data_IF_456594280775
#
_entry.id   IF_456594280775
#
_cell.length_a   1.000
_cell.length_b   1.000
_cell.length_c   1.000
_cell.angle_alpha   90.00
_cell.angle_beta   90.00
_cell.angle_gamma   90.00
#
_symmetry.space_group_name_H-M   'P 1'
#
loop_
_entity.id
_entity.type
_entity.pdbx_description
1 polymer ?
#
# COMPACT_ATOMS: atom_id res chain seq x y z
N UNK A 1 -8.35 36.90 -0.08
CA UNK A 1 -9.23 35.89 0.51
C UNK A 1 -10.22 34.63 -0.37
N UNK A 2 -9.68 33.68 0.58
CA UNK A 2 -10.83 32.40 -0.17
C UNK A 2 -12.38 32.05 0.11
N UNK A 3 -12.77 31.90 -1.19
CA UNK A 3 -14.26 31.67 -1.26
C UNK A 3 -14.39 30.38 -0.78
N UNK A 4 -14.82 29.97 0.69
CA UNK A 4 -15.30 29.02 1.10
C UNK A 4 -16.75 28.55 0.88
N UNK A 5 -17.65 28.93 0.00
CA UNK A 5 -18.85 28.60 -0.40
C UNK A 5 -18.32 28.01 -1.75
N UNK A 6 -17.78 28.80 -2.45
CA UNK A 6 -17.15 28.19 -3.77
C UNK A 6 -16.63 26.82 -3.38
N UNK A 7 -15.49 26.75 -2.46
CA UNK A 7 -14.54 25.41 -2.09
C UNK A 7 -15.57 24.30 -1.71
N UNK A 8 -16.38 24.39 -0.60
CA UNK A 8 -17.30 23.43 -0.87
C UNK A 8 -18.37 22.88 -1.86
N UNK A 9 -18.30 23.58 -2.35
CA UNK A 9 -19.39 23.15 -3.69
C UNK A 9 -18.86 22.17 -4.33
N UNK A 10 -17.54 22.70 -4.62
CA UNK A 10 -16.73 21.90 -5.49
C UNK A 10 -16.36 20.41 -5.49
N UNK A 11 -16.31 20.08 -6.68
CA UNK A 11 -15.77 18.42 -6.98
C UNK A 11 -14.58 18.39 -6.57
N UNK A 12 -14.01 17.84 -5.97
CA UNK A 12 -12.19 17.38 -5.65
C UNK A 12 -12.23 15.72 -6.05
N UNK A 13 -11.39 15.50 -7.10
CA UNK A 13 -11.13 13.83 -7.12
C UNK A 13 -9.88 13.32 -6.94
N UNK A 14 -9.33 12.48 -6.23
CA UNK A 14 -7.97 11.89 -6.06
C UNK A 14 -7.28 11.68 -7.54
N UNK A 15 -5.99 12.24 -7.99
CA UNK A 15 -5.45 12.09 -8.63
C UNK A 15 -4.68 10.65 -8.87
N UNK A 16 -4.77 9.95 -9.90
CA UNK A 16 -4.33 8.72 -10.32
C UNK A 16 -3.59 8.98 -11.74
N UNK A 17 -2.50 7.38 -11.38
CA UNK A 17 -1.37 7.08 -12.27
C UNK A 17 -1.80 5.95 -12.97
N UNK A 18 -1.13 5.83 -13.81
CA UNK A 18 -1.12 4.59 -14.54
C UNK A 18 0.77 3.91 -14.55
N UNK A 19 1.09 3.09 -14.32
CA UNK A 19 2.55 2.56 -13.83
C UNK A 19 2.20 1.18 -14.68
N UNK A 20 3.22 0.95 -16.00
CA UNK A 20 3.33 -0.40 -16.22
C UNK A 20 3.86 -1.22 -15.49
N UNK A 21 3.14 -2.57 -15.69
CA UNK A 21 3.62 -3.79 -14.93
C UNK A 21 4.85 -4.11 -15.41
N UNK A 22 6.03 -4.52 -14.28
CA UNK A 22 7.30 -5.40 -14.56
C UNK A 22 6.60 -6.70 -15.77
N UNK A 23 7.57 -7.06 -16.83
CA UNK A 23 7.02 -8.51 -17.91
C UNK A 23 6.86 -9.77 -17.07
N UNK A 24 7.93 -9.64 -15.90
CA UNK A 24 7.46 -10.95 -15.03
C UNK A 24 5.74 -10.83 -14.47
N UNK A 25 5.23 -10.10 -14.03
CA UNK A 25 3.92 -9.87 -13.82
C UNK A 25 2.92 -10.28 -15.26
N UNK A 26 3.15 -10.14 -16.41
CA UNK A 26 1.93 -9.72 -17.33
C UNK A 26 1.50 -10.54 -17.28
N UNK A 27 1.79 -11.76 -17.18
CA UNK A 27 1.01 -13.50 -17.20
C UNK A 27 0.43 -13.38 -16.32
N UNK A 28 -0.06 -12.50 -15.05
CA UNK A 28 -1.05 -12.33 -14.34
C UNK A 28 -2.28 -11.59 -14.85
N UNK A 29 -2.46 -10.64 -15.94
CA UNK A 29 -3.29 -10.13 -16.22
C UNK A 29 -4.26 -10.68 -17.44
N UNK A 30 -5.52 -10.39 -17.72
CA UNK A 30 -6.29 -10.88 -18.68
C UNK A 30 -6.06 -10.29 -19.83
N UNK A 31 -5.13 -9.32 -20.26
CA UNK A 31 -4.46 -8.76 -21.77
C UNK A 31 -2.59 -8.61 -20.95
N UNK A 32 -1.85 -9.24 -21.44
CA UNK A 32 -0.60 -9.26 -21.13
C UNK A 32 0.07 -7.72 -21.15
N UNK A 33 -0.70 -7.61 -22.74
CA UNK A 33 -0.36 -6.31 -23.55
C UNK A 33 -0.61 -4.73 -23.06
N UNK A 34 -1.65 -5.33 -21.85
CA UNK A 34 -2.05 -3.97 -21.52
C UNK A 34 -2.14 -4.14 -19.89
N UNK A 35 -0.81 -4.87 -19.01
CA UNK A 35 -0.73 -5.37 -18.20
C UNK A 35 -0.29 -3.43 -17.41
N UNK A 36 -0.87 -3.06 -16.37
CA UNK A 36 -0.82 -1.77 -15.83
C UNK A 36 -1.31 -1.97 -14.22
N UNK A 37 -0.42 -1.34 -13.49
CA UNK A 37 -1.02 -1.02 -12.16
C UNK A 37 -1.66 0.22 -12.31
N UNK A 38 -2.77 0.68 -11.57
CA UNK A 38 -3.58 2.20 -11.50
C UNK A 38 -3.61 2.59 -9.89
N UNK A 39 -3.05 3.61 -9.47
CA UNK A 39 -2.84 3.73 -8.12
C UNK A 39 -3.51 5.38 -8.10
N UNK A 40 -4.03 5.98 -7.02
CA UNK A 40 -4.46 7.10 -6.59
C UNK A 40 -3.61 7.82 -5.64
N UNK A 41 -4.17 9.37 -5.18
CA UNK A 41 -3.72 9.78 -4.07
C UNK A 41 -4.68 9.25 -3.32
N UNK A 42 -4.17 9.57 -1.73
CA UNK A 42 -4.75 9.06 -0.78
C UNK A 42 -5.95 10.61 0.06
N UNK A 43 -6.82 9.75 0.71
CA UNK A 43 -7.80 10.77 1.52
C UNK A 43 -6.70 11.23 2.92
N UNK A 44 -6.79 12.38 3.77
CA UNK A 44 -6.53 12.42 5.20
C UNK A 44 -6.53 11.22 6.22
N UNK A 45 -7.72 10.73 5.78
CA UNK A 45 -8.21 9.57 6.56
C UNK A 45 -7.54 8.17 6.40
N UNK A 46 -7.43 8.02 4.82
CA UNK A 46 -6.32 7.11 4.31
C UNK A 46 -5.14 7.50 4.80
N UNK A 47 -4.31 8.24 4.71
CA UNK A 47 -2.98 8.46 5.27
C UNK A 47 -3.26 8.43 6.64
N UNK A 48 -3.82 8.78 6.97
CA UNK A 48 -3.82 8.37 8.69
C UNK A 48 -3.53 6.57 9.06
N UNK A 49 -4.61 6.20 8.38
CA UNK A 49 -4.43 4.64 8.22
C UNK A 49 -3.33 3.80 8.24
N UNK A 50 -2.62 4.50 7.40
CA UNK A 50 -1.08 3.95 6.60
C UNK A 50 -0.19 4.23 7.60
N UNK A 51 -0.40 5.34 8.82
CA UNK A 51 0.26 5.63 9.82
C UNK A 51 0.26 4.84 11.25
N UNK A 52 -0.90 4.45 11.12
CA UNK A 52 -1.77 3.84 12.45
C UNK A 52 -1.25 1.99 11.80
N UNK A 53 -1.21 1.86 10.83
CA UNK A 53 -0.47 0.29 10.32
C UNK A 53 0.84 0.37 10.70
N UNK A 54 1.82 1.81 10.67
CA UNK A 54 3.16 1.68 11.60
C UNK A 54 3.15 1.14 12.56
N UNK A 55 2.14 1.79 13.98
CA UNK A 55 1.35 1.55 15.36
C UNK A 55 1.35 0.56 15.33
N UNK A 56 0.53 -0.06 14.74
CA UNK A 56 0.40 -1.53 15.09
C UNK A 56 0.94 -2.41 14.79
N UNK A 57 2.28 -2.07 13.62
CA UNK A 57 3.19 -3.10 13.36
C UNK A 57 4.22 -3.54 14.68
N UNK A 58 4.67 -2.08 15.07
CA UNK A 58 5.07 -2.00 16.76
C UNK A 58 4.23 -3.04 17.71
N UNK A 59 3.18 -2.90 17.64
CA UNK A 59 2.62 -3.57 18.59
C UNK A 59 2.08 -5.06 18.21
N UNK A 60 2.09 -5.55 16.99
CA UNK A 60 1.55 -7.23 16.15
C UNK A 60 3.28 -7.58 16.99
N UNK A 61 3.93 -7.62 17.27
CA UNK A 61 5.52 -8.14 17.96
C UNK A 61 4.72 -8.36 19.04
N UNK A 62 4.09 -7.60 20.05
CA UNK A 62 4.09 -7.76 21.60
C UNK A 62 2.51 -8.76 21.48
N UNK A 63 1.93 -8.99 20.71
CA UNK A 63 0.28 -9.32 20.88
C UNK A 63 0.73 -10.65 19.82
N UNK A 64 1.56 -10.72 18.78
CA UNK A 64 1.65 -11.97 18.66
C UNK A 64 2.32 -12.68 19.47
N UNK A 65 2.95 -12.68 20.69
CA UNK A 65 3.70 -13.44 21.83
C UNK A 65 2.67 -13.85 22.35
N UNK A 66 1.51 -12.72 22.83
CA UNK A 66 0.54 -12.81 23.79
C UNK A 66 -0.44 -13.71 23.09
N UNK A 67 -0.67 -14.00 21.88
CA UNK A 67 -1.34 -14.42 21.53
C UNK A 67 -1.42 -15.93 20.86
N UNK A 68 -0.24 -16.14 20.53
CA UNK A 68 0.20 -17.52 20.42
C UNK A 68 0.91 -18.32 21.17
N UNK A 69 1.65 -17.96 22.08
CA UNK A 69 2.43 -18.83 22.55
C UNK A 69 3.81 -19.78 22.15
N UNK A 70 4.35 -20.91 22.88
CA UNK A 70 4.79 -21.56 22.20
C UNK A 70 4.63 -22.84 20.87
N UNK A 71 3.42 -21.85 20.21
CA UNK A 71 3.62 -22.69 18.30
C UNK A 71 4.02 -22.44 17.81
N UNK A 72 5.55 -22.52 17.57
CA UNK A 72 6.79 -22.33 16.54
C UNK A 72 6.32 -22.38 15.21
N UNK A 73 5.36 -23.59 15.30
CA UNK A 73 5.00 -24.02 13.56
C UNK A 73 4.21 -22.86 12.60
N UNK A 74 3.60 -22.21 13.41
CA UNK A 74 2.54 -21.06 12.38
C UNK A 74 3.00 -19.85 12.37
N UNK A 75 3.81 -19.44 13.35
CA UNK A 75 4.96 -18.01 13.56
C UNK A 75 5.84 -18.74 12.27
N UNK A 76 6.28 -19.75 12.26
CA UNK A 76 7.25 -20.11 11.29
C UNK A 76 6.57 -19.59 10.13
N UNK A 77 5.25 -20.46 9.48
CA UNK A 77 4.69 -19.80 8.31
C UNK A 77 4.46 -18.23 7.55
N UNK A 78 4.66 -17.91 8.77
CA UNK A 78 4.37 -16.48 8.52
C UNK A 78 5.82 -15.30 8.12
N UNK A 79 6.65 -16.48 9.05
CA UNK A 79 8.16 -15.50 9.16
C UNK A 79 8.41 -15.97 7.97
N UNK A 80 8.31 -17.18 7.62
CA UNK A 80 8.81 -17.93 6.35
C UNK A 80 8.30 -17.26 4.96
N UNK A 81 6.78 -16.89 4.68
CA UNK A 81 6.01 -16.11 4.45
C UNK A 81 6.94 -14.44 4.20
N UNK A 82 7.45 -13.79 5.02
CA UNK A 82 7.66 -12.91 4.88
C UNK A 82 9.34 -12.61 4.81
N UNK A 83 10.07 -13.21 4.93
CA UNK A 83 11.50 -13.27 4.54
C UNK A 83 11.88 -11.85 5.79
N UNK A 84 11.16 -11.51 6.01
CA UNK A 84 11.81 -10.44 7.06
C UNK A 84 11.52 -10.93 8.94
N UNK A 85 12.31 -10.20 9.97
CA UNK A 85 12.25 -10.44 11.06
C UNK A 85 11.34 -10.22 11.82
N UNK A 86 10.62 -11.41 12.45
CA UNK A 86 9.21 -10.75 13.00
C UNK A 86 9.15 -10.44 14.38
N UNK A 87 10.12 -9.88 14.62
CA UNK A 87 10.05 -9.17 15.79
C UNK A 87 9.69 -7.24 15.46
N UNK A 88 10.20 -6.66 14.26
CA UNK A 88 9.16 -6.07 13.90
C UNK A 88 9.61 -6.04 12.19
N UNK A 89 8.60 -5.30 11.24
CA UNK A 89 8.46 -5.12 10.29
C UNK A 89 9.54 -3.57 10.15
N UNK A 90 10.54 -3.49 9.31
CA UNK A 90 11.30 -1.92 9.41
C UNK A 90 9.93 -0.87 8.81
N UNK A 91 9.94 0.28 9.76
CA UNK A 91 8.48 1.12 9.69
C UNK A 91 8.38 1.64 8.38
N UNK A 92 9.77 1.76 7.69
CA UNK A 92 9.71 1.78 6.44
C UNK A 92 8.76 0.50 5.11
N UNK A 93 8.82 -0.47 5.23
CA UNK A 93 8.43 -1.41 4.90
C UNK A 93 6.74 -1.34 5.31
N UNK A 94 6.41 -1.33 6.44
CA UNK A 94 5.11 -1.56 7.02
C UNK A 94 4.50 0.01 6.46
N UNK A 95 5.07 0.99 5.75
CA UNK A 95 4.08 2.17 6.04
C UNK A 95 4.43 2.14 4.15
N UNK A 96 5.13 1.54 3.49
CA UNK A 96 5.21 1.34 2.03
C UNK A 96 4.60 0.21 1.71
N UNK A 97 3.84 -1.09 2.36
CA UNK A 97 3.23 -1.93 2.18
C UNK A 97 1.72 -1.43 2.11
N UNK A 98 1.29 -0.63 3.18
CA UNK A 98 -0.13 0.28 3.56
C UNK A 98 -0.14 1.07 2.69
N UNK A 99 0.71 1.97 2.17
CA UNK A 99 0.33 2.65 0.92
C UNK A 99 0.14 2.31 -0.28
N UNK A 100 0.85 0.84 -0.83
CA UNK A 100 0.19 0.08 -1.62
C UNK A 100 -0.97 -0.60 -1.18
N UNK A 101 -1.44 -0.70 -0.43
CA UNK A 101 -2.78 -1.35 -0.19
C UNK A 101 -4.40 -0.32 -0.50
N UNK A 102 -3.50 0.44 0.26
CA UNK A 102 -4.42 1.79 0.22
C UNK A 102 -4.62 2.81 -1.00
N UNK A 103 -3.60 2.30 -1.62
CA UNK A 103 -3.71 3.87 -2.93
C UNK A 103 -3.76 2.71 -4.30
N UNK A 104 -3.49 1.41 -4.15
CA UNK A 104 -3.65 0.36 -5.62
C UNK A 104 -4.76 0.21 -5.94
N UNK A 105 -5.67 0.47 -6.75
CA UNK A 105 -7.20 0.72 -7.53
C UNK A 105 -7.24 -0.91 -8.43
N UNK A 106 -6.26 -0.50 -9.39
CA UNK A 106 -6.22 -1.71 -10.20
C UNK A 106 -5.09 -2.80 -10.90
N UNK A 107 -4.97 -3.52 -10.45
CA UNK A 107 -5.68 -4.42 -9.35
C UNK A 107 -5.40 -3.98 -8.06
N UNK A 108 -6.64 -4.34 -7.64
CA UNK A 108 -6.83 -4.11 -5.73
C UNK A 108 -6.08 -5.04 -5.51
N UNK A 109 -4.97 -4.62 -4.47
CA UNK A 109 -4.12 -5.65 -3.45
C UNK A 109 -4.77 -5.08 -2.44
N UNK A 110 -4.71 -6.91 -1.43
CA UNK A 110 -4.77 -7.03 -0.38
C UNK A 110 -3.44 -7.06 0.28
N UNK A 111 -3.14 -7.75 1.51
CA UNK A 111 -2.53 -7.05 2.15
C UNK A 111 -0.90 -8.39 1.68
N UNK A 112 -2.09 -9.99 1.61
CA UNK A 112 -1.22 -10.54 0.84
C UNK A 112 -0.74 -10.70 -0.35
N UNK A 113 -1.31 -9.95 -1.09
CA UNK A 113 -0.88 -9.61 -2.44
C UNK A 113 0.60 -8.69 -2.45
N UNK A 114 -0.17 -7.66 -1.29
CA UNK A 114 1.45 -6.50 -1.30
C UNK A 114 2.59 -7.24 -0.91
N UNK A 115 2.70 -8.51 0.46
CA UNK A 115 3.74 -8.79 0.67
C UNK A 115 4.62 -9.39 -0.22
N UNK A 116 3.98 -10.32 -1.38
CA UNK A 116 4.53 -11.41 -1.92
C UNK A 116 4.75 -10.04 -3.45
N UNK A 117 4.28 -9.09 -3.83
CA UNK A 117 4.42 -8.11 -4.42
C UNK A 117 6.06 -7.73 -4.25
N UNK A 118 6.00 -6.84 -2.83
CA UNK A 118 7.13 -6.79 -1.98
C UNK A 118 8.38 -7.46 -2.03
N UNK A 119 8.05 -8.79 -2.21
CA UNK A 119 9.19 -10.02 -1.88
C UNK A 119 9.40 -9.64 -3.51
N UNK A 120 8.95 -9.99 -4.53
CA UNK A 120 9.20 -10.58 -6.03
C UNK A 120 9.78 -9.39 -6.63
N UNK A 121 9.07 -8.27 -6.90
CA UNK A 121 9.43 -6.91 -7.67
C UNK A 121 9.51 -5.73 -6.12
N UNK A 122 10.22 -6.01 -5.51
CA UNK A 122 10.85 -4.97 -4.56
C UNK A 122 11.01 -3.06 -4.93
N UNK A 123 11.92 -3.10 -5.86
CA UNK A 123 11.86 -2.18 -6.46
C UNK A 123 10.50 -1.67 -7.39
N UNK A 124 9.89 -2.22 -8.22
CA UNK A 124 8.12 -1.96 -8.61
C UNK A 124 7.22 -1.44 -7.49
N UNK A 125 7.65 -2.40 -6.15
CA UNK A 125 6.86 -2.34 -4.99
C UNK A 125 6.86 -0.93 -4.69
N UNK A 126 8.22 -0.65 -4.67
CA UNK A 126 8.35 0.58 -4.26
C UNK A 126 8.42 1.97 -4.58
N UNK A 127 8.36 2.19 -6.10
CA UNK A 127 7.74 2.70 -6.71
C UNK A 127 6.49 3.29 -6.76
N UNK A 128 5.50 2.25 -6.79
CA UNK A 128 3.72 2.11 -6.48
C UNK A 128 3.73 2.66 -5.44
N UNK A 129 4.29 2.66 -3.80
CA UNK A 129 4.22 3.67 -3.14
C UNK A 129 4.29 4.89 -2.92
N UNK A 130 5.79 4.97 -3.67
CA UNK A 130 6.19 6.68 -4.01
C UNK A 130 5.13 7.40 -4.51
N UNK A 131 4.88 6.64 -5.93
CA UNK A 131 3.61 6.82 -6.88
C UNK A 131 2.77 7.67 -6.18
N UNK A 132 1.97 6.95 -4.97
CA UNK A 132 0.78 6.84 -4.31
C UNK A 132 1.20 8.31 -3.65
N UNK A 133 2.43 8.30 -2.97
CA UNK A 133 2.97 8.85 -1.78
C UNK A 133 2.98 10.79 -2.46
N UNK A 134 3.55 10.54 -3.74
CA UNK A 134 3.79 11.78 -4.40
C UNK A 134 1.97 12.61 -5.23
N UNK A 135 0.98 11.50 -5.59
CA UNK A 135 -0.08 11.50 -5.84
C UNK A 135 -0.66 12.48 -4.47
N UNK A 136 -1.02 11.80 -3.17
CA UNK A 136 -0.84 12.38 -2.18
C UNK A 136 -0.91 13.83 -1.58
N UNK A 137 0.60 13.53 -1.93
CA UNK A 137 1.14 15.10 -1.86
C UNK A 137 0.56 16.38 -2.81
N UNK A 138 0.54 15.70 -4.00
CA UNK A 138 0.18 16.88 -5.05
C UNK A 138 -0.97 17.56 -4.47
N UNK A 139 -2.56 16.08 -3.94
CA UNK A 139 -3.66 16.52 -3.14
C UNK A 139 -5.05 15.99 -4.49
N UNK A 140 -5.79 16.57 -4.34
CA UNK A 140 -6.94 16.06 -5.08
C UNK A 140 -6.97 16.91 -6.45
N UNK A 141 -7.35 16.94 -7.76
CA UNK A 141 -7.55 17.63 -8.21
C UNK A 141 -9.20 18.11 -8.45
N UNK A 142 -9.53 19.42 -9.01
CA UNK A 142 -11.00 19.84 -9.28
C UNK A 142 -11.14 18.57 -10.54
N UNK A 143 -12.43 17.98 -10.14
CA UNK A 143 -13.15 16.60 -11.21
C UNK A 143 -13.07 17.85 -12.29
N UNK A 144 -13.20 17.71 -13.52
CA UNK A 144 -13.86 18.43 -15.02
C UNK A 144 -15.55 17.94 -14.60
#
# INVERSE_FOLDING_TARGET
MMDVQAFLRASFRPRTRRLPAPQELHGFFGNPAEAVFEVRGLSGEELARVRSAVERNRDLGQLVEKLFGDQEDKLDAIRTLAGVNPDTLPDDLARRMALVCEGCTAPAFDEQATVKLFQVQPVFAYQLADTVLNLTGEGASLGE
#
